data_IF_571799944746
#
_entry.id   IF_571799944746
#
_cell.length_a   1.000
_cell.length_b   1.000
_cell.length_c   1.000
_cell.angle_alpha   90.00
_cell.angle_beta   90.00
_cell.angle_gamma   90.00
#
_symmetry.space_group_name_H-M   'P 1'
#
loop_
_entity.id
_entity.type
_entity.pdbx_description
1 polymer ?
#
# COMPACT_ATOMS: atom_id res chain seq x y z
N UNK A 1 2.55 5.20 -13.70
CA UNK A 1 2.43 4.55 -12.65
C UNK A 1 2.16 4.69 -11.24
N UNK A 2 1.23 3.69 -10.84
CA UNK A 2 0.53 4.27 -9.42
C UNK A 2 2.09 3.35 -8.48
N UNK A 3 2.84 4.46 -7.88
CA UNK A 3 3.09 3.53 -6.89
C UNK A 3 2.74 3.61 -4.94
N UNK A 4 2.42 2.56 -4.64
CA UNK A 4 2.39 2.43 -3.30
C UNK A 4 3.06 3.12 -2.03
N UNK A 5 2.63 3.14 -1.03
CA UNK A 5 3.45 4.04 -0.06
C UNK A 5 4.53 3.66 0.03
N UNK A 6 5.12 3.25 0.20
CA UNK A 6 6.78 2.31 0.79
C UNK A 6 7.35 2.28 -0.73
N UNK A 7 6.89 2.13 -1.76
CA UNK A 7 7.62 2.45 -2.80
C UNK A 7 7.76 4.08 -3.16
N UNK A 8 6.85 5.03 -3.07
CA UNK A 8 6.48 6.31 -3.02
C UNK A 8 7.75 6.82 -2.56
N UNK A 9 7.68 6.51 -0.82
CA UNK A 9 8.87 7.15 -0.19
C UNK A 9 10.02 6.62 -0.86
N UNK A 10 10.61 4.94 -1.04
CA UNK A 10 12.03 4.91 -1.52
C UNK A 10 12.17 5.43 -2.85
N UNK A 11 11.46 5.62 -4.03
CA UNK A 11 11.63 6.88 -4.98
C UNK A 11 12.26 7.85 -4.41
N UNK A 12 11.35 8.42 -3.48
CA UNK A 12 11.10 9.70 -3.03
C UNK A 12 12.65 10.16 -2.57
N UNK A 13 13.24 9.17 -1.50
CA UNK A 13 14.55 8.85 -0.89
C UNK A 13 15.58 9.05 -2.25
N UNK A 14 15.48 7.89 -3.00
CA UNK A 14 16.45 7.67 -4.38
C UNK A 14 16.45 8.76 -4.81
N UNK A 15 15.76 9.20 -5.53
CA UNK A 15 16.04 10.78 -6.32
C UNK A 15 16.13 11.96 -5.66
N UNK A 16 15.84 11.79 -4.15
CA UNK A 16 16.89 13.22 -3.74
C UNK A 16 15.64 14.41 -3.31
N UNK A 17 14.14 13.91 -3.74
CA UNK A 17 13.21 14.53 -4.03
C UNK A 17 12.17 14.82 -2.29
N UNK A 18 12.52 13.75 -1.57
CA UNK A 18 12.15 13.70 0.05
C UNK A 18 12.60 14.85 0.42
N UNK A 19 13.74 14.90 1.00
CA UNK A 19 14.26 16.36 1.27
C UNK A 19 13.68 17.44 1.36
N UNK A 20 13.20 17.74 0.14
CA UNK A 20 12.41 18.95 -0.33
C UNK A 20 10.88 18.88 0.06
N UNK A 21 10.40 17.78 0.49
CA UNK A 21 8.94 17.33 0.57
C UNK A 21 8.39 18.63 1.47
N UNK A 22 7.75 19.53 1.06
CA UNK A 22 7.05 20.65 1.27
C UNK A 22 6.39 20.64 2.88
N UNK A 23 5.93 19.16 3.42
CA UNK A 23 5.27 19.11 4.51
C UNK A 23 6.46 18.67 5.50
N UNK A 24 7.53 18.37 4.86
CA UNK A 24 9.26 18.06 5.76
C UNK A 24 9.89 19.35 6.15
N UNK A 25 9.78 20.13 5.06
CA UNK A 25 10.67 21.53 5.21
C UNK A 25 9.76 22.40 6.58
N UNK A 26 8.37 22.16 6.15
CA UNK A 26 7.59 23.07 7.06
C UNK A 26 7.14 22.62 8.63
N UNK A 27 7.86 21.59 8.54
CA UNK A 27 8.09 20.55 10.06
C UNK A 27 9.17 21.44 10.79
N UNK A 28 10.14 20.94 9.66
CA UNK A 28 11.36 21.59 9.94
C UNK A 28 11.71 23.39 10.15
N UNK A 29 10.84 24.03 9.46
CA UNK A 29 10.74 25.35 9.68
C UNK A 29 9.63 25.87 11.28
N UNK A 30 8.69 24.92 11.66
CA UNK A 30 8.68 25.10 12.97
C UNK A 30 9.45 25.05 13.87
N UNK A 31 10.15 23.80 14.00
CA UNK A 31 10.93 23.74 15.25
C UNK A 31 12.16 24.64 15.17
N UNK A 32 12.81 25.19 13.85
CA UNK A 32 13.50 26.01 14.05
C UNK A 32 12.88 27.50 14.61
N UNK A 33 11.65 27.93 14.34
CA UNK A 33 10.92 29.02 14.92
C UNK A 33 10.42 29.00 16.71
N UNK A 34 10.53 27.47 16.95
CA UNK A 34 10.45 27.39 18.39
C UNK A 34 11.96 26.91 19.36
N UNK A 35 12.92 26.48 18.53
CA UNK A 35 13.87 26.04 18.97
C UNK A 35 13.51 24.71 19.80
N UNK A 36 12.66 23.99 19.43
CA UNK A 36 12.16 22.32 19.83
C UNK A 36 12.68 21.63 19.47
N UNK A 37 12.39 20.48 19.94
CA UNK A 37 13.23 19.22 19.37
C UNK A 37 12.57 18.24 18.56
N UNK A 38 12.39 17.59 17.23
CA UNK A 38 11.77 16.78 16.61
C UNK A 38 11.51 15.25 17.12
N UNK A 39 10.40 14.52 17.49
CA UNK A 39 10.06 13.39 18.33
C UNK A 39 9.82 12.79 17.53
N UNK A 40 10.51 11.86 16.86
CA UNK A 40 10.53 10.93 15.68
C UNK A 40 10.39 9.68 16.46
N UNK A 41 8.59 9.18 15.91
CA UNK A 41 8.15 7.57 15.92
C UNK A 41 8.21 6.90 14.67
N UNK A 42 9.08 5.52 15.10
CA UNK A 42 9.16 4.44 13.86
C UNK A 42 8.83 3.08 13.98
N UNK A 43 8.30 2.44 13.63
CA UNK A 43 8.68 0.91 13.66
C UNK A 43 9.80 0.75 13.01
N UNK A 44 10.99 -0.34 13.64
CA UNK A 44 12.50 -0.18 13.33
C UNK A 44 12.86 -1.17 12.67
N UNK A 45 12.24 -2.08 11.60
CA UNK A 45 12.38 -2.88 11.48
C UNK A 45 12.14 -2.67 9.61
N UNK A 46 12.89 -4.17 8.72
CA UNK A 46 12.73 -4.28 7.53
C UNK A 46 11.35 -4.94 6.87
N UNK A 47 10.43 -5.02 7.44
CA UNK A 47 8.91 -5.86 7.06
C UNK A 47 8.25 -5.52 6.18
N UNK A 48 8.50 -4.03 5.87
CA UNK A 48 8.00 -2.94 5.06
C UNK A 48 6.39 -2.61 4.70
N UNK A 49 6.06 -3.56 6.17
CA UNK A 49 4.25 -3.35 6.23
C UNK A 49 4.06 -2.09 6.79
N UNK A 50 4.67 -1.69 7.78
CA UNK A 50 4.17 -0.60 8.77
C UNK A 50 5.03 0.72 8.51
N UNK A 51 6.07 0.32 8.59
CA UNK A 51 7.76 1.22 8.36
C UNK A 51 8.89 0.39 7.57
N UNK A 52 9.52 1.30 7.69
CA UNK A 52 10.58 0.66 7.01
C UNK A 52 11.93 1.50 7.83
N UNK A 53 13.04 0.92 7.86
CA UNK A 53 14.39 1.06 8.49
C UNK A 53 15.00 2.31 7.60
N UNK A 54 15.37 1.38 6.82
CA UNK A 54 15.91 2.79 6.04
C UNK A 54 15.10 4.48 5.68
N UNK A 55 13.68 4.03 5.70
CA UNK A 55 13.06 5.57 5.51
C UNK A 55 13.31 6.53 6.82
N UNK A 56 13.67 5.80 8.51
CA UNK A 56 13.54 6.03 9.42
C UNK A 56 15.35 6.87 9.30
N UNK A 57 15.75 6.12 9.07
CA UNK A 57 17.38 6.51 8.90
C UNK A 57 17.62 7.85 8.02
N UNK A 58 16.77 8.02 6.95
CA UNK A 58 17.30 8.99 5.74
C UNK A 58 16.12 10.21 6.58
N UNK A 59 15.44 10.17 7.22
CA UNK A 59 14.73 11.13 7.84
C UNK A 59 15.38 11.91 8.97
N UNK A 60 16.38 11.09 9.67
CA UNK A 60 16.78 11.37 10.38
C UNK A 60 18.13 11.78 10.08
N UNK A 61 18.70 11.30 9.33
CA UNK A 61 19.85 12.02 8.68
C UNK A 61 19.32 13.53 8.38
N UNK A 62 18.29 13.77 7.44
CA UNK A 62 17.45 15.15 6.91
C UNK A 62 17.82 16.32 7.79
N UNK A 63 16.90 15.92 9.02
CA UNK A 63 16.88 16.23 10.40
C UNK A 63 17.78 16.70 11.06
N UNK A 64 18.94 16.30 11.18
CA UNK A 64 20.45 16.05 11.88
C UNK A 64 21.00 17.57 11.07
N UNK A 65 21.15 17.01 9.63
CA UNK A 65 21.70 18.27 8.00
C UNK A 65 21.06 19.76 8.21
N UNK A 66 19.60 19.75 8.45
CA UNK A 66 18.81 20.86 9.29
C UNK A 66 19.44 21.54 10.73
N UNK A 67 19.77 20.66 11.22
CA UNK A 67 20.64 21.15 12.70
C UNK A 67 19.45 21.38 13.61
N UNK A 68 18.28 20.28 13.55
CA UNK A 68 17.52 19.87 14.23
C UNK A 68 17.80 18.68 15.22
N UNK A 69 17.55 19.23 16.72
CA UNK A 69 18.11 17.97 17.74
C UNK A 69 16.83 17.23 17.73
N UNK A 70 16.93 15.58 17.68
CA UNK A 70 15.64 14.45 17.65
C UNK A 70 15.87 13.38 18.23
N UNK A 71 14.58 13.44 19.80
CA UNK A 71 14.57 12.03 20.09
C UNK A 71 13.98 11.22 19.61
N UNK A 72 14.15 9.90 18.95
CA UNK A 72 13.54 9.16 18.22
C UNK A 72 13.25 7.69 19.55
N UNK A 73 11.68 7.32 19.75
CA UNK A 73 10.77 6.59 19.64
C UNK A 73 10.60 5.45 19.19
N UNK A 74 11.42 4.03 19.57
CA UNK A 74 11.44 3.08 18.54
C UNK A 74 10.62 2.39 18.98
N UNK A 75 9.90 1.17 17.46
CA UNK A 75 9.18 1.31 17.56
C UNK A 75 9.17 -0.57 17.61
N UNK A 76 9.65 -1.61 18.43
CA UNK A 76 10.23 -2.92 17.88
C UNK A 76 8.84 -3.88 17.18
N UNK A 77 9.41 -4.78 16.51
CA UNK A 77 8.08 -5.01 15.53
C UNK A 77 7.93 -6.69 16.21
N UNK A 78 8.56 -7.96 15.39
CA UNK A 78 8.44 -9.38 15.87
C UNK A 78 7.14 -9.66 15.36
N UNK A 79 6.50 -9.37 14.41
CA UNK A 79 5.45 -9.77 13.59
C UNK A 79 5.39 -9.48 12.04
N UNK A 80 6.14 -8.44 11.20
CA UNK A 80 6.07 -8.78 9.79
C UNK A 80 7.71 -8.95 9.38
N UNK A 81 8.17 -9.43 10.92
CA UNK A 81 9.89 -9.91 10.79
C UNK A 81 9.65 -10.84 11.99
N UNK A 82 10.90 -11.81 12.11
CA UNK A 82 11.21 -13.02 12.96
C UNK A 82 11.04 -12.47 14.45
N UNK A 83 10.32 -13.00 15.32
CA UNK A 83 9.79 -12.51 16.69
C UNK A 83 10.75 -11.93 17.54
N UNK A 84 12.41 -12.61 17.48
CA UNK A 84 13.33 -12.12 18.18
C UNK A 84 14.25 -11.34 17.04
N UNK A 85 14.40 -9.88 16.58
CA UNK A 85 14.95 -9.71 15.63
C UNK A 85 15.36 -7.95 16.14
N UNK A 86 14.71 -7.35 16.49
CA UNK A 86 14.96 -6.62 17.11
C UNK A 86 16.13 -5.74 17.44
N UNK A 87 17.33 -6.65 18.19
CA UNK A 87 18.28 -6.39 18.25
C UNK A 87 19.13 -6.01 17.62
N UNK A 88 18.82 -6.65 16.44
CA UNK A 88 20.24 -6.68 14.82
C UNK A 88 19.80 -5.58 14.25
N UNK A 89 17.97 -5.18 14.41
CA UNK A 89 17.58 -3.92 14.04
C UNK A 89 18.64 -2.60 14.38
N UNK A 90 17.96 -2.35 15.69
CA UNK A 90 18.84 -1.77 16.55
C UNK A 90 20.15 -1.82 16.50
N UNK A 91 21.17 -2.89 16.35
CA UNK A 91 22.60 -2.57 15.95
C UNK A 91 22.66 -1.85 14.72
N UNK A 92 21.88 -2.11 13.62
CA UNK A 92 21.98 -1.34 12.53
C UNK A 92 21.87 0.07 12.14
N UNK A 93 20.63 0.62 13.09
CA UNK A 93 20.17 2.04 13.54
C UNK A 93 21.35 2.71 14.26
N UNK A 94 21.90 1.88 14.98
CA UNK A 94 22.15 3.08 16.27
C UNK A 94 24.09 3.10 15.04
N UNK A 95 24.22 2.28 14.68
CA UNK A 95 25.61 2.30 13.60
C UNK A 95 25.49 3.21 12.51
N UNK A 96 24.12 3.61 11.88
CA UNK A 96 24.01 5.11 11.17
C UNK A 96 22.86 5.89 11.90
N UNK A 97 22.87 5.91 12.94
CA UNK A 97 22.20 7.44 13.80
C UNK A 97 23.45 8.54 13.61
N UNK A 98 22.87 9.43 13.23
CA UNK A 98 23.32 11.09 12.82
C UNK A 98 23.59 11.66 14.23
N UNK A 99 24.61 12.77 14.75
CA UNK A 99 25.06 13.15 15.60
C UNK A 99 23.85 14.46 15.78
N UNK A 100 23.78 13.90 17.10
CA UNK A 100 22.57 14.95 17.76
C UNK A 100 20.84 13.97 17.99
N UNK A 101 21.31 12.98 17.51
CA UNK A 101 19.58 11.77 17.76
C UNK A 101 19.69 11.07 19.06
N UNK A 102 18.97 11.13 20.21
CA UNK A 102 18.87 10.11 20.77
C UNK A 102 17.54 9.30 20.77
N UNK A 103 17.89 8.17 21.45
CA UNK A 103 16.70 7.47 21.70
C UNK A 103 15.83 7.72 23.29
N UNK A 104 15.01 8.44 23.27
CA UNK A 104 14.13 8.45 24.29
C UNK A 104 13.31 7.51 24.64
N UNK A 105 12.83 6.61 23.88
CA UNK A 105 11.97 5.13 24.65
C UNK A 105 12.30 4.05 23.46
N UNK A 106 12.06 3.13 24.18
CA UNK A 106 11.81 1.64 23.44
C UNK A 106 10.14 0.88 23.62
N UNK A 107 9.52 0.35 22.58
CA UNK A 107 8.60 -0.01 22.86
C UNK A 107 8.01 -1.11 21.93
N UNK A 108 7.78 -2.11 22.12
CA UNK A 108 6.96 -3.06 21.23
C UNK A 108 5.53 -2.81 20.76
N UNK A 109 5.84 -2.98 19.60
CA UNK A 109 4.00 -2.89 19.05
C UNK A 109 2.97 -2.88 19.26
N UNK A 110 2.81 -4.01 20.23
CA UNK A 110 1.79 -4.41 21.25
C UNK A 110 1.08 -3.00 21.48
N UNK A 111 2.01 -2.13 22.25
CA UNK A 111 1.25 -1.07 23.12
C UNK A 111 1.39 -0.23 22.01
N UNK A 112 2.13 0.31 21.16
CA UNK A 112 2.72 1.98 20.71
C UNK A 112 1.36 1.55 19.26
N UNK A 113 1.10 0.91 18.97
CA UNK A 113 0.29 0.16 17.26
C UNK A 113 -0.52 -0.73 17.30
N UNK A 114 -1.77 -0.67 18.54
CA UNK A 114 -2.74 -1.10 18.82
C UNK A 114 -3.61 -0.62 17.47
N UNK A 115 -5.21 -1.34 17.08
CA UNK A 115 -6.13 -0.60 16.40
C UNK A 115 -7.54 -1.41 16.76
N UNK A 116 -7.67 -2.06 17.85
CA UNK A 116 -8.74 -2.56 18.28
C UNK A 116 -9.20 -1.43 19.77
N UNK A 117 -9.02 -0.44 20.09
CA UNK A 117 -9.21 0.23 21.14
C UNK A 117 -9.00 -0.39 22.51
N UNK A 118 -7.94 -0.97 22.45
CA UNK A 118 -7.50 -1.21 23.61
C UNK A 118 -6.09 -0.13 24.48
N UNK A 119 -6.72 0.82 24.36
CA UNK A 119 -6.70 2.30 25.09
C UNK A 119 -5.48 1.97 26.14
N UNK A 120 -5.82 1.00 27.21
CA UNK A 120 -5.07 0.36 28.27
C UNK A 120 -2.97 0.16 27.28
N UNK A 121 -3.51 -0.28 26.57
CA UNK A 121 -1.80 -0.32 25.99
C UNK A 121 -1.48 0.69 25.13
N UNK A 122 -2.06 1.79 24.48
CA UNK A 122 -1.75 2.52 23.67
C UNK A 122 -1.28 3.74 24.78
N UNK A 123 -1.68 3.74 25.87
CA UNK A 123 -1.53 4.53 27.40
C UNK A 123 -0.61 4.53 28.00
N UNK A 124 0.41 3.11 27.95
CA UNK A 124 1.87 2.98 28.57
C UNK A 124 2.63 3.86 26.57
N UNK A 125 2.48 3.42 25.89
CA UNK A 125 3.49 3.96 24.91
C UNK A 125 3.40 5.48 25.13
N UNK A 126 2.04 6.09 24.96
CA UNK A 126 1.66 7.44 25.46
C UNK A 126 2.70 8.71 26.38
N UNK A 127 2.36 7.70 27.93
CA UNK A 127 3.05 7.70 28.76
C UNK A 127 4.69 8.14 28.60
N UNK A 128 5.25 6.99 27.70
CA UNK A 128 6.57 7.25 28.04
C UNK A 128 7.13 7.82 26.71
N UNK A 129 6.68 7.79 26.06
CA UNK A 129 6.76 8.76 24.52
C UNK A 129 6.71 10.74 25.02
N UNK A 130 5.02 10.90 25.42
CA UNK A 130 4.98 12.32 25.45
C UNK A 130 4.95 12.26 27.12
N UNK A 131 5.03 11.73 28.37
CA UNK A 131 4.50 12.19 29.68
C UNK A 131 6.42 11.70 30.10
N UNK A 132 7.09 10.91 29.68
CA UNK A 132 8.49 10.26 30.09
C UNK A 132 8.15 9.85 31.25
N UNK A 133 6.73 8.92 31.14
CA UNK A 133 6.65 8.03 32.31
C UNK A 133 6.32 6.77 32.15
N UNK A 134 7.40 6.13 32.57
CA UNK A 134 7.07 4.22 32.32
C UNK A 134 7.34 4.17 33.92
N UNK A 135 6.34 2.39 34.00
CA UNK A 135 7.50 1.35 34.89
C UNK A 135 8.75 0.79 35.00
N UNK A 136 9.07 1.09 33.45
CA UNK A 136 10.45 0.35 33.26
C UNK A 136 11.04 1.54 32.62
N UNK A 137 12.29 1.66 33.36
CA UNK A 137 13.28 2.66 32.78
C UNK A 137 14.64 1.93 32.92
N UNK A 138 15.57 2.68 31.54
CA UNK A 138 16.65 1.57 31.16
C UNK A 138 17.68 2.42 30.95
N UNK A 139 19.03 2.54 30.72
CA UNK A 139 20.39 3.29 30.37
C UNK A 139 20.31 3.10 28.96
N UNK A 140 19.82 2.28 28.32
CA UNK A 140 19.94 2.10 27.06
C UNK A 140 19.17 0.74 25.91
N UNK A 141 18.51 1.08 24.42
CA UNK A 141 17.65 0.28 24.35
C UNK A 141 18.12 -1.27 23.99
N UNK A 142 19.19 -1.58 23.88
CA UNK A 142 20.30 -2.64 23.88
C UNK A 142 19.87 -3.68 25.28
N UNK A 143 20.19 -2.91 26.44
CA UNK A 143 19.96 -3.52 27.42
C UNK A 143 18.55 -4.06 28.17
N UNK A 144 17.46 -2.95 27.09
CA UNK A 144 15.93 -3.53 27.26
C UNK A 144 15.62 -4.62 26.28
N UNK A 145 15.97 -4.57 25.47
CA UNK A 145 15.99 -5.24 24.07
C UNK A 145 16.78 -7.30 24.80
N UNK A 146 17.87 -7.28 25.44
CA UNK A 146 18.86 -8.25 25.89
C UNK A 146 17.61 -8.58 27.31
N UNK A 147 17.74 -7.93 27.84
CA UNK A 147 17.01 -8.80 28.83
C UNK A 147 15.41 -9.21 29.15
N UNK A 148 14.51 -8.25 27.86
CA UNK A 148 13.16 -8.77 27.77
C UNK A 148 13.45 -10.48 26.49
N UNK A 149 14.57 -10.37 26.29
CA UNK A 149 14.94 -12.08 25.81
C UNK A 149 15.19 -12.75 26.69
N UNK A 150 16.12 -12.21 27.71
CA UNK A 150 16.64 -13.35 29.14
C UNK A 150 14.97 -13.85 29.61
N UNK A 151 13.78 -12.98 29.48
CA UNK A 151 12.76 -13.19 30.16
C UNK A 151 11.71 -13.69 29.33
N UNK A 152 12.29 -14.27 27.81
CA UNK A 152 11.12 -15.36 26.55
C UNK A 152 9.91 -14.03 26.59
N UNK A 153 10.27 -12.54 26.66
CA UNK A 153 9.20 -11.83 25.47
C UNK A 153 10.13 -11.48 24.22
N UNK A 154 9.28 -11.90 23.21
CA UNK A 154 9.36 -11.38 21.96
C UNK A 154 9.48 -9.46 21.65
N UNK A 155 10.05 -9.17 20.35
CA UNK A 155 9.97 -7.73 20.11
C UNK A 155 8.58 -7.18 19.98
N UNK A 156 7.33 -7.72 19.75
CA UNK A 156 6.19 -7.16 19.42
C UNK A 156 5.56 -7.21 21.17
N UNK A 157 6.27 -7.19 21.92
CA UNK A 157 5.83 -7.60 23.32
C UNK A 157 7.03 -6.81 24.52
N UNK A 158 7.64 -5.83 24.45
CA UNK A 158 8.59 -5.36 24.95
C UNK A 158 8.03 -3.99 25.54
N UNK A 159 7.60 -3.98 26.67
CA UNK A 159 6.81 -3.01 27.77
C UNK A 159 7.68 -1.43 27.55
N UNK A 160 6.65 -0.13 27.03
CA UNK A 160 6.99 0.40 27.21
C UNK A 160 8.20 1.57 27.69
N UNK A 161 9.19 1.36 27.42
CA UNK A 161 10.66 1.62 28.41
C UNK A 161 11.24 3.00 27.91
N UNK A 162 11.43 4.25 29.33
CA UNK A 162 11.87 5.84 28.61
C UNK A 162 13.42 4.76 29.36
N UNK A 163 13.70 5.66 28.30
CA UNK A 163 15.82 5.40 28.21
C UNK A 163 16.41 6.61 28.59
N UNK A 164 17.65 6.82 29.58
CA UNK A 164 17.98 7.36 30.43
C UNK A 164 17.74 8.60 31.09
N UNK A 165 18.09 10.01 30.59
CA UNK A 165 17.19 11.12 31.36
C UNK A 165 15.90 11.62 30.77
N UNK A 166 15.45 10.64 29.90
CA UNK A 166 14.26 11.50 28.90
C UNK A 166 12.75 11.79 29.81
N UNK A 167 12.41 13.48 29.90
CA UNK A 167 12.05 13.68 30.78
C UNK A 167 10.20 13.85 29.73
N UNK A 168 10.44 13.17 28.64
CA UNK A 168 8.80 13.73 27.95
C UNK A 168 9.04 14.81 26.93
N UNK A 169 7.75 14.73 26.02
CA UNK A 169 7.85 16.29 25.24
C UNK A 169 8.08 17.61 25.80
N UNK A 170 8.67 18.60 25.56
CA UNK A 170 8.16 20.10 25.90
C UNK A 170 7.32 20.73 25.14
N UNK A 171 7.06 22.08 25.24
CA UNK A 171 6.24 23.07 24.66
C UNK A 171 7.06 23.72 23.48
N UNK A 172 6.95 23.41 22.51
CA UNK A 172 7.49 24.16 21.44
C UNK A 172 7.90 23.13 20.71
N UNK A 173 8.12 21.21 20.85
CA UNK A 173 8.55 20.32 19.98
C UNK A 173 7.56 19.78 18.71
N UNK A 174 8.38 19.41 17.96
CA UNK A 174 7.03 18.64 17.05
C UNK A 174 7.35 17.21 16.91
N UNK A 175 5.93 16.78 16.30
CA UNK A 175 6.03 15.04 16.53
C UNK A 175 6.02 14.39 14.97
N UNK A 176 6.54 13.76 14.72
CA UNK A 176 6.88 12.59 13.50
C UNK A 176 6.58 11.42 13.62
N UNK A 177 5.19 10.75 12.95
CA UNK A 177 5.23 9.27 12.77
C UNK A 177 6.13 8.98 11.32
N UNK A 178 6.34 7.93 11.38
CA UNK A 178 6.94 8.01 10.39
C UNK A 178 6.53 6.60 9.65
N UNK A 179 5.58 5.71 10.62
CA UNK A 179 4.50 4.67 9.83
C UNK A 179 3.72 5.09 8.70
N UNK A 180 3.60 4.38 7.66
CA UNK A 180 3.12 4.47 6.35
C UNK A 180 1.89 3.66 6.30
N UNK A 181 1.47 3.03 7.14
CA UNK A 181 0.16 2.09 6.90
C UNK A 181 -0.74 2.83 7.63
N UNK A 182 -1.86 2.72 7.69
CA UNK A 182 -2.63 3.69 8.42
C UNK A 182 -2.94 3.22 9.73
N UNK A 183 -3.78 2.05 9.81
CA UNK A 183 -4.66 1.53 10.64
C UNK A 183 -4.04 1.48 11.92
N UNK A 184 -2.76 1.13 12.55
CA UNK A 184 -1.67 0.83 13.60
C UNK A 184 -1.57 1.93 14.27
N UNK A 185 -1.76 3.39 13.25
CA UNK A 185 -0.96 4.27 13.69
C UNK A 185 -1.79 5.19 13.84
N UNK A 186 -3.14 5.39 13.59
CA UNK A 186 -4.55 6.14 13.89
C UNK A 186 -4.52 6.49 15.86
N UNK A 187 -4.68 4.94 16.40
CA UNK A 187 -4.94 5.16 17.77
C UNK A 187 -3.95 6.16 18.84
N UNK A 188 -2.67 5.82 18.75
CA UNK A 188 -1.46 6.69 19.06
C UNK A 188 -1.59 7.79 18.63
N UNK A 189 -1.79 8.52 17.55
CA UNK A 189 -1.70 9.51 16.61
C UNK A 189 -3.20 10.58 16.94
N UNK A 190 -4.49 10.08 17.39
CA UNK A 190 -5.20 10.89 18.31
C UNK A 190 -4.80 11.11 19.48
N UNK A 191 -4.35 10.03 20.34
CA UNK A 191 -3.57 10.57 21.43
C UNK A 191 -2.88 11.72 21.97
N UNK A 192 -2.34 11.70 20.45
CA UNK A 192 -1.11 12.73 20.70
C UNK A 192 -2.11 13.76 20.21
N UNK A 193 -2.66 14.23 19.07
CA UNK A 193 -3.01 15.48 18.41
C UNK A 193 -3.99 15.45 18.29
N UNK A 194 -5.35 14.72 18.50
CA UNK A 194 -6.66 15.09 18.68
C UNK A 194 -6.91 16.00 20.05
N UNK A 195 -7.77 17.14 19.93
CA UNK A 195 -8.20 18.30 20.95
C UNK A 195 -9.02 17.76 22.22
N UNK A 196 -10.11 16.84 21.36
CA UNK A 196 -11.25 16.15 22.24
C UNK A 196 -11.15 14.56 22.66
N UNK A 197 -9.58 14.04 22.32
CA UNK A 197 -9.29 12.70 23.03
C UNK A 197 -10.26 12.42 24.92
N UNK A 198 -10.54 11.63 24.76
CA UNK A 198 -11.23 11.26 25.87
C UNK A 198 -10.94 9.56 26.16
N UNK A 199 -10.72 8.64 25.47
CA UNK A 199 -10.00 7.37 26.07
C UNK A 199 -9.62 7.05 26.80
N UNK A 200 -8.73 7.81 27.23
CA UNK A 200 -7.91 7.73 28.37
C UNK A 200 -7.28 9.30 28.82
N UNK A 201 -6.40 9.27 29.82
CA UNK A 201 -5.55 10.35 30.51
C UNK A 201 -4.61 10.88 29.78
N UNK A 202 -4.61 11.58 28.99
CA UNK A 202 -3.28 12.14 28.63
C UNK A 202 -2.58 12.67 29.30
N UNK A 203 -3.26 13.39 30.50
CA UNK A 203 -2.53 14.53 31.26
C UNK A 203 -2.54 15.72 30.40
N UNK A 204 -1.63 17.13 31.12
CA UNK A 204 -1.27 18.23 29.88
C UNK A 204 -0.44 17.99 28.66
N UNK A 205 -0.93 18.06 27.68
CA UNK A 205 0.02 18.02 25.70
C UNK A 205 0.74 19.28 25.82
N UNK A 206 1.79 18.67 25.75
CA UNK A 206 3.11 19.52 25.03
C UNK A 206 2.07 20.29 24.14
N UNK A 207 2.64 22.17 23.86
CA UNK A 207 2.56 22.66 22.70
C UNK A 207 2.42 22.27 21.45
N UNK A 208 2.39 21.48 20.76
CA UNK A 208 3.43 20.86 19.48
C UNK A 208 3.12 22.19 18.34
N UNK A 209 4.83 22.30 17.91
CA UNK A 209 5.09 23.21 16.84
C UNK A 209 4.07 22.71 15.71
N UNK A 210 4.21 21.59 15.59
CA UNK A 210 3.29 20.78 13.86
C UNK A 210 3.37 19.30 14.79
N UNK A 211 2.11 18.49 14.20
CA UNK A 211 2.26 17.23 14.33
C UNK A 211 2.25 16.92 12.72
N UNK A 212 2.89 15.77 12.31
CA UNK A 212 3.49 14.80 11.10
C UNK A 212 2.53 13.57 11.16
N UNK A 213 2.57 13.41 9.62
CA UNK A 213 2.75 11.80 9.34
C UNK A 213 3.24 11.51 7.76
N UNK A 214 3.67 10.66 7.93
CA UNK A 214 4.48 9.72 6.62
C UNK A 214 3.38 10.16 5.66
N UNK A 215 2.21 9.49 5.95
CA UNK A 215 1.39 9.13 5.24
C UNK A 215 -0.25 9.70 5.62
N UNK A 216 -1.46 10.18 5.01
CA UNK A 216 -2.48 10.11 5.41
C UNK A 216 -3.05 9.12 6.64
N UNK A 217 -3.61 9.07 7.60
CA UNK A 217 -3.87 8.37 8.52
C UNK A 217 -5.66 8.30 8.26
N UNK A 218 -6.75 9.12 8.47
CA UNK A 218 -7.94 9.41 8.09
C UNK A 218 -8.08 10.98 7.97
N UNK A 219 -9.14 11.04 7.19
CA UNK A 219 -9.69 12.55 7.14
C UNK A 219 -9.97 13.62 8.55
N UNK A 220 -9.79 12.57 9.34
CA UNK A 220 -10.11 13.05 10.75
C UNK A 220 -9.15 13.53 11.22
N UNK A 221 -7.84 12.88 11.03
CA UNK A 221 -6.26 13.28 11.30
C UNK A 221 -6.01 14.50 10.62
N UNK A 222 -6.78 14.54 9.28
CA UNK A 222 -5.90 15.68 8.90
C UNK A 222 -6.69 17.49 9.70
N UNK A 223 -7.55 17.16 10.21
CA UNK A 223 -7.45 18.26 11.13
C UNK A 223 -6.76 19.05 12.08
N UNK A 224 -5.70 18.07 12.32
CA UNK A 224 -4.86 18.80 13.75
C UNK A 224 -3.56 17.82 13.22
N UNK A 225 -3.12 17.34 12.22
CA UNK A 225 -1.88 16.86 11.72
C UNK A 225 -1.44 17.35 9.78
N UNK A 226 -0.75 17.18 9.84
CA UNK A 226 -0.17 16.83 8.25
C UNK A 226 0.65 16.07 7.89
N UNK A 227 1.14 15.91 6.66
CA UNK A 227 1.48 14.59 5.77
C UNK A 227 2.15 14.96 4.72
N UNK A 228 3.49 14.17 4.75
CA UNK A 228 4.34 14.09 3.79
C UNK A 228 3.91 13.51 2.56
N UNK A 229 3.13 12.39 2.41
CA UNK A 229 2.87 11.75 1.53
C UNK A 229 0.95 11.58 1.37
N UNK A 230 0.24 12.80 0.75
CA UNK A 230 -0.80 12.36 1.01
C UNK A 230 -1.40 12.22 0.17
N UNK A 231 -2.59 11.47 0.58
CA UNK A 231 -3.75 10.47 -0.79
C UNK A 231 -3.53 11.28 -2.09
N UNK A 232 -2.94 10.43 -3.09
CA UNK A 232 -3.28 11.36 -4.25
C UNK A 232 -4.90 10.92 -4.99
N UNK A 233 -4.99 12.01 -5.69
CA UNK A 233 -6.23 11.45 -5.89
C UNK A 233 -5.56 11.34 -7.61
N UNK A 234 -6.14 9.85 -8.04
CA UNK A 234 -6.21 9.65 -9.39
C UNK A 234 -7.16 10.29 -10.06
N UNK A 235 -7.07 10.94 -11.28
CA UNK A 235 -8.03 11.89 -12.43
C UNK A 235 -7.33 11.45 -13.47
N UNK A 236 -8.12 11.59 -14.26
CA UNK A 236 -8.35 11.25 -15.68
C UNK A 236 -8.06 9.51 -15.99
N UNK A 237 -8.33 8.79 -15.17
CA UNK A 237 -8.36 7.11 -15.35
C UNK A 237 -8.85 7.29 -16.46
N UNK A 238 -8.80 5.62 -16.99
CA UNK A 238 -9.08 5.30 -18.11
C UNK A 238 -11.32 5.68 -18.40
N UNK A 239 -11.69 5.09 -17.17
CA UNK A 239 -13.07 4.73 -17.02
C UNK A 239 -13.81 6.28 -16.71
N UNK A 240 -12.91 7.21 -16.54
CA UNK A 240 -13.13 8.72 -16.38
C UNK A 240 -13.12 9.00 -17.64
N UNK A 241 -11.73 8.98 -18.24
CA UNK A 241 -11.34 9.82 -19.60
C UNK A 241 -12.63 9.35 -20.82
N UNK A 242 -12.80 8.20 -21.03
CA UNK A 242 -13.89 7.48 -21.48
C UNK A 242 -15.55 8.12 -21.45
N UNK A 243 -16.00 8.45 -19.69
CA UNK A 243 -16.80 9.07 -20.18
C UNK A 243 -16.59 10.63 -20.31
N UNK A 244 -15.36 11.12 -19.89
CA UNK A 244 -15.62 12.48 -20.78
C UNK A 244 -15.26 12.79 -22.16
N UNK A 245 -15.16 11.92 -22.77
CA UNK A 245 -15.34 11.44 -24.27
C UNK A 245 -16.81 11.49 -25.33
N UNK A 246 -17.73 11.38 -23.60
CA UNK A 246 -18.97 10.69 -24.43
C UNK A 246 -19.14 9.40 -24.65
N UNK A 247 -18.27 8.49 -24.41
CA UNK A 247 -18.04 6.95 -24.86
C UNK A 247 -18.85 6.20 -23.79
N UNK A 248 -19.62 5.42 -24.33
CA UNK A 248 -19.97 4.45 -23.58
C UNK A 248 -19.03 3.15 -23.16
N UNK A 249 -19.06 2.25 -21.88
CA UNK A 249 -18.64 1.22 -21.36
C UNK A 249 -19.08 0.25 -20.56
N UNK A 250 -18.39 -0.97 -20.89
CA UNK A 250 -18.79 -2.10 -19.78
C UNK A 250 -18.15 -2.70 -18.87
N UNK A 251 -18.02 -2.68 -18.08
CA UNK A 251 -17.53 -3.28 -16.96
C UNK A 251 -17.90 -4.81 -16.31
N UNK A 252 -17.41 -5.86 -16.46
CA UNK A 252 -17.44 -7.12 -16.64
C UNK A 252 -16.64 -8.24 -15.70
N UNK A 253 -17.14 -9.08 -14.40
CA UNK A 253 -16.34 -9.78 -13.66
C UNK A 253 -17.42 -10.56 -12.80
N UNK A 254 -17.16 -12.09 -12.43
CA UNK A 254 -17.68 -12.32 -11.80
C UNK A 254 -17.64 -12.01 -10.16
N UNK A 255 -17.95 -12.31 -8.99
CA UNK A 255 -17.97 -11.38 -7.75
C UNK A 255 -16.66 -11.52 -7.32
N UNK A 256 -15.80 -12.24 -7.02
CA UNK A 256 -14.23 -12.00 -6.82
C UNK A 256 -13.78 -11.38 -7.37
N UNK A 257 -13.64 -10.76 -8.50
CA UNK A 257 -13.13 -9.87 -9.52
C UNK A 257 -14.01 -8.67 -9.97
N UNK A 258 -14.74 -8.30 -9.82
CA UNK A 258 -15.91 -7.26 -9.84
C UNK A 258 -15.30 -6.06 -8.77
N UNK A 259 -14.58 -6.03 -7.56
CA UNK A 259 -13.77 -4.72 -7.81
C UNK A 259 -13.03 -4.43 -8.55
N UNK A 260 -11.88 -5.40 -8.98
CA UNK A 260 -10.81 -5.08 -9.68
C UNK A 260 -11.29 -4.47 -11.57
N UNK A 261 -12.53 -4.44 -11.61
CA UNK A 261 -12.79 -4.04 -13.11
C UNK A 261 -13.92 -2.37 -12.54
N UNK A 262 -13.81 -2.60 -11.29
CA UNK A 262 -14.79 -1.48 -10.99
C UNK A 262 -13.97 -0.66 -10.26
N UNK A 263 -13.82 -0.42 -8.91
CA UNK A 263 -13.11 0.29 -7.96
C UNK A 263 -11.79 0.56 -8.35
N UNK A 264 -11.42 -0.67 -8.30
CA UNK A 264 -9.61 -0.67 -8.46
C UNK A 264 -9.23 0.37 -10.11
N UNK A 265 -10.45 -0.88 -10.90
CA UNK A 265 -9.69 0.38 -12.15
C UNK A 265 -10.17 1.96 -12.08
N UNK A 266 -10.99 2.28 -11.97
CA UNK A 266 -11.28 3.78 -11.59
C UNK A 266 -10.38 4.48 -10.40
N UNK A 267 -9.39 3.78 -10.55
CA UNK A 267 -8.68 4.03 -9.06
C UNK A 267 -9.01 4.73 -7.90
N UNK A 268 -9.92 4.31 -6.54
CA UNK A 268 -10.36 3.89 -5.80
C UNK A 268 -11.58 4.48 -5.74
N UNK A 269 -12.64 4.70 -6.72
CA UNK A 269 -14.00 5.63 -6.80
C UNK A 269 -14.87 4.36 -7.22
N UNK A 270 -16.03 4.53 -6.35
CA UNK A 270 -16.68 3.53 -5.87
C UNK A 270 -18.25 3.60 -7.14
N UNK A 271 -18.23 5.34 -7.18
CA UNK A 271 -19.72 5.33 -8.26
C UNK A 271 -19.25 5.13 -9.52
N UNK A 272 -20.07 4.27 -10.50
CA UNK A 272 -19.80 4.64 -11.59
C UNK A 272 -19.65 5.94 -12.56
N UNK A 273 -18.91 6.29 -13.75
CA UNK A 273 -18.68 7.33 -14.75
C UNK A 273 -20.09 7.11 -15.39
N UNK A 274 -20.32 8.63 -16.23
CA UNK A 274 -21.03 8.46 -16.80
C UNK A 274 -20.81 7.90 -18.54
N UNK A 275 -21.76 6.97 -18.53
CA UNK A 275 -22.02 5.95 -19.31
C UNK A 275 -20.92 4.83 -19.15
N UNK A 276 -21.01 4.61 -18.25
CA UNK A 276 -20.79 3.43 -17.25
C UNK A 276 -21.68 2.36 -16.80
N UNK A 277 -21.59 0.93 -17.65
CA UNK A 277 -22.59 -0.07 -17.12
C UNK A 277 -21.46 -1.02 -16.45
N UNK A 278 -22.17 -1.44 -15.91
CA UNK A 278 -21.71 -2.84 -15.14
C UNK A 278 -22.09 -4.41 -15.04
N UNK A 279 -21.52 -5.29 -14.74
CA UNK A 279 -22.32 -6.39 -14.63
C UNK A 279 -21.51 -7.45 -13.59
N UNK A 280 -22.14 -8.28 -12.98
CA UNK A 280 -21.41 -9.03 -12.19
C UNK A 280 -22.18 -10.47 -11.88
N UNK A 281 -20.90 -11.56 -12.34
CA UNK A 281 -21.79 -12.87 -12.48
C UNK A 281 -21.69 -13.35 -11.16
N UNK A 282 -22.22 -14.21 -10.81
CA UNK A 282 -22.12 -14.91 -8.98
C UNK A 282 -21.32 -15.82 -9.24
N UNK A 283 -20.20 -15.55 -8.72
CA UNK A 283 -18.93 -16.90 -8.06
C UNK A 283 -19.66 -18.05 -7.19
N UNK A 284 -18.98 -18.97 -7.74
CA UNK A 284 -19.96 -20.45 -7.20
C UNK A 284 -19.27 -20.04 -5.41
N UNK A 285 -20.74 -20.92 -5.45
CA UNK A 285 -20.54 -20.81 -3.64
C UNK A 285 -20.06 -22.36 -3.20
N UNK A 286 -18.58 -22.29 -3.64
CA UNK A 286 -17.61 -23.71 -2.92
C UNK A 286 -16.58 -23.19 -2.34
N UNK A 287 -16.04 -24.07 -1.30
CA UNK A 287 -15.38 -24.20 -0.75
C UNK A 287 -14.19 -23.53 -0.86
N UNK A 288 -13.38 -23.87 -1.88
CA UNK A 288 -12.38 -23.90 -2.56
C UNK A 288 -12.65 -24.05 -4.27
N UNK A 289 -11.92 -23.02 -5.37
CA UNK A 289 -12.34 -23.24 -6.58
C UNK A 289 -11.79 -23.97 -7.38
N UNK A 290 -11.14 -25.09 -7.41
CA UNK A 290 -10.45 -26.34 -7.38
C UNK A 290 -12.32 -27.33 -7.51
N UNK A 291 -12.68 -27.10 -6.76
CA UNK A 291 -13.52 -27.78 -6.91
C UNK A 291 -14.94 -27.59 -7.78
N UNK A 292 -14.68 -26.22 -8.89
CA UNK A 292 -15.61 -25.69 -9.92
C UNK A 292 -14.40 -25.14 -10.44
N UNK A 293 -13.08 -25.53 -10.99
CA UNK A 293 -12.43 -24.42 -11.99
C UNK A 293 -12.41 -23.65 -12.76
N UNK A 294 -13.66 -24.14 -13.67
CA UNK A 294 -14.33 -23.55 -14.73
C UNK A 294 -15.15 -22.11 -14.22
N UNK A 295 -15.37 -22.08 -12.62
CA UNK A 295 -16.00 -20.85 -12.00
C UNK A 295 -17.47 -20.39 -13.05
N UNK A 296 -17.44 -18.71 -13.11
CA UNK A 296 -18.32 -18.35 -13.85
C UNK A 296 -17.81 -17.41 -15.12
N UNK A 297 -17.37 -18.44 -15.71
CA UNK A 297 -16.35 -17.95 -17.22
C UNK A 297 -17.25 -18.44 -18.02
N UNK A 298 -18.53 -19.04 -17.91
CA UNK A 298 -19.23 -19.55 -18.96
C UNK A 298 -20.66 -18.37 -19.12
N UNK A 299 -20.80 -17.52 -17.94
CA UNK A 299 -21.78 -16.38 -17.87
C UNK A 299 -21.04 -15.57 -18.31
N UNK A 300 -19.60 -14.98 -17.71
CA UNK A 300 -18.94 -14.00 -18.09
C UNK A 300 -18.69 -13.78 -19.65
N UNK A 301 -18.10 -15.09 -20.41
CA UNK A 301 -18.28 -15.12 -21.68
C UNK A 301 -19.76 -14.66 -22.35
N UNK A 302 -21.01 -15.08 -21.70
CA UNK A 302 -21.73 -14.58 -22.60
C UNK A 302 -22.43 -13.35 -22.21
N UNK A 303 -22.13 -12.62 -20.98
CA UNK A 303 -22.28 -11.34 -21.08
C UNK A 303 -21.14 -10.44 -21.70
N UNK A 304 -19.87 -10.96 -22.11
CA UNK A 304 -18.35 -10.49 -22.38
C UNK A 304 -19.17 -10.26 -24.57
N UNK A 305 -19.97 -11.45 -24.88
CA UNK A 305 -20.23 -11.65 -26.25
C UNK A 305 -21.62 -10.82 -26.62
N UNK A 306 -22.44 -10.29 -25.78
CA UNK A 306 -23.75 -9.49 -25.66
C UNK A 306 -23.23 -8.11 -25.55
N UNK A 307 -21.93 -7.68 -24.42
CA UNK A 307 -21.64 -6.79 -24.68
C UNK A 307 -20.73 -5.94 -25.80
N UNK A 308 -20.22 -6.82 -26.34
CA UNK A 308 -19.77 -6.50 -27.99
C UNK A 308 -20.50 -6.20 -28.85
N UNK A 309 -21.62 -6.97 -29.04
CA UNK A 309 -22.65 -7.00 -29.96
C UNK A 309 -23.83 -5.79 -30.05
N UNK A 310 -24.03 -5.53 -28.65
CA UNK A 310 -24.34 -4.04 -28.42
C UNK A 310 -23.92 -2.54 -28.28
N UNK A 311 -22.54 -2.95 -28.55
CA UNK A 311 -21.32 -2.14 -29.26
C UNK A 311 -21.44 -1.14 -27.93
N UNK A 312 -20.96 -1.62 -27.24
CA UNK A 312 -19.93 -0.26 -26.36
C UNK A 312 -18.49 -0.14 -26.76
N UNK A 313 -18.14 1.32 -26.50
CA UNK A 313 -17.02 1.62 -26.84
C UNK A 313 -16.14 1.31 -26.42
N UNK A 314 -15.97 1.01 -25.20
CA UNK A 314 -15.25 0.37 -24.54
C UNK A 314 -15.39 -0.79 -23.31
N UNK A 315 -15.18 -2.36 -23.32
CA UNK A 315 -15.15 -3.51 -22.15
C UNK A 315 -14.05 -3.70 -21.62
N UNK A 316 -13.79 -3.51 -20.61
CA UNK A 316 -13.09 -4.18 -19.73
C UNK A 316 -13.87 -5.38 -18.89
N UNK A 317 -13.19 -7.08 -19.13
CA UNK A 317 -13.19 -7.98 -18.74
C UNK A 317 -12.66 -8.76 -17.94
N UNK A 318 -12.69 -9.15 -16.69
CA UNK A 318 -11.60 -10.27 -15.79
C UNK A 318 -12.54 -11.67 -15.99
N UNK A 319 -11.30 -12.42 -16.22
CA UNK A 319 -11.42 -13.62 -16.11
C UNK A 319 -10.94 -14.17 -14.34
N UNK A 320 -11.56 -14.18 -13.64
CA UNK A 320 -11.15 -14.89 -12.56
C UNK A 320 -10.16 -16.33 -12.39
N UNK A 321 -10.45 -17.09 -13.32
CA UNK A 321 -10.41 -18.05 -12.80
C UNK A 321 -8.90 -18.62 -12.77
N UNK A 322 -8.09 -18.50 -13.49
CA UNK A 322 -6.47 -18.85 -13.10
C UNK A 322 -6.13 -18.50 -11.84
N UNK A 323 -6.40 -17.10 -11.43
CA UNK A 323 -5.69 -16.75 -10.35
C UNK A 323 -6.29 -17.38 -8.94
N UNK A 324 -7.87 -17.50 -9.10
CA UNK A 324 -8.47 -18.00 -7.79
C UNK A 324 -8.45 -19.75 -7.37
N UNK A 325 -8.06 -20.09 -9.13
CA UNK A 325 -7.94 -21.58 -9.08
C UNK A 325 -6.29 -21.63 -8.38
N UNK A 326 -5.25 -21.23 -9.20
CA UNK A 326 -3.96 -20.80 -8.91
C UNK A 326 -3.76 -21.20 -7.63
N UNK A 327 -4.28 -20.20 -6.22
CA UNK A 327 -4.27 -20.41 -5.43
C UNK A 327 -4.62 -21.35 -4.43
N UNK A 328 -5.14 -22.62 -5.17
CA UNK A 328 -5.58 -23.70 -4.39
C UNK A 328 -4.36 -24.72 -4.42
N UNK A 329 -3.24 -24.15 -5.10
CA UNK A 329 -2.16 -24.93 -5.99
C UNK A 329 -2.39 -26.33 -6.66
N UNK A 330 -3.38 -26.59 -6.69
CA UNK A 330 -4.35 -27.66 -7.88
C UNK A 330 -3.50 -27.84 -8.83
N UNK A 331 -2.73 -28.53 -9.93
CA UNK A 331 -2.20 -28.36 -11.05
C UNK A 331 -3.05 -28.62 -12.01
N UNK A 332 -4.10 -29.51 -11.75
CA UNK A 332 -5.46 -30.18 -12.78
C UNK A 332 -5.95 -29.72 -12.42
N UNK A 333 -6.50 -28.70 -11.60
CA UNK A 333 -7.62 -27.65 -11.66
C UNK A 333 -7.15 -26.46 -12.17
N UNK A 334 -6.27 -26.38 -11.78
CA UNK A 334 -5.63 -25.10 -12.56
C UNK A 334 -5.37 -25.01 -14.02
N UNK A 335 -5.20 -25.95 -14.85
CA UNK A 335 -5.18 -26.99 -15.93
C UNK A 335 -6.84 -26.49 -17.01
N UNK A 336 -7.55 -27.02 -15.83
CA UNK A 336 -9.58 -26.34 -15.91
C UNK A 336 -9.94 -24.94 -16.47
N UNK A 337 -9.34 -24.75 -15.35
CA UNK A 337 -9.51 -23.11 -15.20
C UNK A 337 -8.41 -22.30 -16.54
N UNK A 338 -7.83 -22.89 -16.85
CA UNK A 338 -7.08 -22.28 -18.01
C UNK A 338 -7.80 -22.45 -19.28
N UNK A 339 -8.29 -23.89 -19.41
CA UNK A 339 -8.65 -24.81 -20.64
C UNK A 339 -10.18 -23.77 -20.72
N UNK A 340 -11.08 -23.68 -19.70
CA UNK A 340 -12.67 -22.58 -19.06
C UNK A 340 -12.50 -21.15 -19.85
N UNK A 341 -11.19 -20.60 -19.83
CA UNK A 341 -10.93 -18.94 -20.23
C UNK A 341 -10.45 -18.93 -21.78
N UNK A 342 -9.78 -19.95 -22.16
CA UNK A 342 -9.44 -20.19 -23.59
C UNK A 342 -10.90 -20.67 -24.52
N UNK A 343 -11.33 -21.11 -23.81
CA UNK A 343 -12.94 -21.23 -24.75
C UNK A 343 -13.62 -20.44 -24.55
N UNK A 344 -13.77 -19.48 -23.66
CA UNK A 344 -15.17 -18.57 -23.25
C UNK A 344 -13.91 -17.10 -23.95
N UNK A 345 -12.67 -17.40 -24.52
CA UNK A 345 -11.41 -15.86 -25.49
C UNK A 345 -12.13 -16.35 -26.79
N UNK A 346 -12.12 -17.95 -27.18
CA UNK A 346 -12.61 -18.23 -28.60
C UNK A 346 -13.75 -17.61 -28.91
N UNK A 347 -14.87 -17.57 -28.38
CA UNK A 347 -16.22 -17.26 -28.58
C UNK A 347 -16.26 -15.30 -28.71
N UNK A 348 -15.68 -15.14 -27.57
CA UNK A 348 -15.28 -13.59 -27.51
C UNK A 348 -14.58 -13.00 -28.81
N UNK A 349 -13.77 -13.72 -29.33
CA UNK A 349 -13.13 -13.76 -30.64
C UNK A 349 -13.99 -13.18 -31.60
N UNK A 350 -14.40 -14.50 -31.98
CA UNK A 350 -15.66 -14.45 -33.11
C UNK A 350 -16.47 -13.55 -32.77
N UNK A 351 -16.72 -12.63 -31.70
CA UNK A 351 -18.07 -11.80 -31.64
C UNK A 351 -17.78 -10.51 -32.08
N UNK A 352 -15.75 -10.30 -31.96
CA UNK A 352 -15.30 -9.17 -31.96
C UNK A 352 -14.79 -9.16 -33.10
N UNK A 353 -14.76 -10.36 -34.02
CA UNK A 353 -14.50 -10.11 -35.44
C UNK A 353 -15.42 -9.66 -36.56
N UNK A 354 -16.82 -10.56 -35.99
CA UNK A 354 -17.80 -10.00 -36.41
C UNK A 354 -18.24 -8.16 -36.38
N UNK A 355 -17.86 -8.03 -35.38
CA UNK A 355 -17.92 -5.86 -35.15
C UNK A 355 -16.82 -5.55 -35.73
N UNK A 356 -15.90 -6.19 -36.24
CA UNK A 356 -14.85 -5.10 -36.47
C UNK A 356 -13.89 -4.61 -35.59
N UNK A 357 -14.05 -4.88 -34.17
CA UNK A 357 -13.28 -4.30 -33.23
C UNK A 357 -11.90 -5.04 -32.90
N UNK A 358 -11.49 -4.23 -31.89
CA UNK A 358 -10.02 -4.68 -31.77
C UNK A 358 -9.67 -4.90 -30.12
N UNK A 359 -9.32 -6.12 -29.15
CA UNK A 359 -8.56 -6.08 -27.93
C UNK A 359 -7.69 -6.39 -27.65
N UNK A 360 -6.66 -6.04 -26.66
CA UNK A 360 -5.85 -6.35 -25.92
C UNK A 360 -6.29 -7.76 -25.21
N UNK A 361 -5.45 -8.76 -25.20
CA UNK A 361 -5.75 -9.86 -24.11
C UNK A 361 -4.21 -9.92 -23.69
N UNK A 362 -4.29 -9.72 -22.06
CA UNK A 362 -3.67 -9.63 -21.00
C UNK A 362 -3.89 -9.76 -19.40
N UNK A 363 -3.00 -9.81 -18.53
CA UNK A 363 -2.96 -10.11 -17.32
C UNK A 363 -2.40 -8.93 -16.23
N UNK A 364 -2.98 -9.28 -15.31
CA UNK A 364 -2.38 -8.39 -13.88
C UNK A 364 -1.09 -8.78 -13.58
N UNK A 365 -0.96 -10.03 -13.42
CA UNK A 365 0.03 -10.82 -12.87
C UNK A 365 0.14 -12.02 -13.37
N UNK A 366 1.03 -12.87 -13.30
CA UNK A 366 1.01 -14.63 -12.85
C UNK A 366 0.71 -15.11 -12.08
N UNK A 367 0.45 -16.31 -11.54
CA UNK A 367 0.06 -17.41 -11.03
C UNK A 367 -0.37 -18.84 -11.40
N UNK A 368 -0.82 -19.29 -12.52
CA UNK A 368 -1.30 -20.22 -12.59
C UNK A 368 0.08 -20.88 -13.27
N UNK A 369 1.36 -20.43 -14.21
CA UNK A 369 2.06 -20.69 -14.60
C UNK A 369 3.21 -21.62 -13.45
N UNK A 370 3.17 -21.14 -12.41
CA UNK A 370 3.75 -21.89 -11.45
C UNK A 370 3.37 -22.46 -10.65
N UNK A 371 2.48 -23.49 -10.86
CA UNK A 371 1.94 -24.48 -9.60
C UNK A 371 2.35 -25.39 -8.39
N UNK A 372 3.82 -25.87 -8.80
CA UNK A 372 4.60 -26.08 -8.11
C UNK A 372 6.01 -25.45 -7.88
N UNK A 373 6.46 -25.21 -6.45
CA UNK A 373 7.07 -24.55 -5.49
C UNK A 373 8.51 -25.12 -5.90
N UNK A 374 8.97 -24.32 -6.86
CA UNK A 374 10.82 -24.61 -6.83
C UNK A 374 11.79 -24.93 -5.73
N UNK A 375 11.36 -24.65 -4.97
CA UNK A 375 12.37 -24.77 -3.38
C UNK A 375 12.02 -25.87 -2.66
N UNK A 376 10.77 -26.05 -2.52
CA UNK A 376 10.17 -27.24 -1.70
C UNK A 376 9.70 -28.45 -2.23
N UNK A 377 9.29 -28.41 -3.95
CA UNK A 377 8.56 -28.85 -4.60
C UNK A 377 7.31 -29.35 -4.41
N UNK A 378 6.51 -28.90 -3.25
CA UNK A 378 5.28 -28.60 -3.26
C UNK A 378 4.48 -27.48 -3.70
N UNK A 379 3.11 -27.65 -3.44
CA UNK A 379 1.82 -26.93 -3.92
C UNK A 379 2.39 -24.97 -3.86
N UNK A 380 2.38 -24.41 -5.39
CA UNK A 380 2.65 -23.02 -4.80
C UNK A 380 1.26 -22.55 -5.09
N UNK A 381 1.07 -21.34 -4.04
CA UNK A 381 0.07 -21.03 -4.06
C UNK A 381 -0.53 -19.35 -4.37
N UNK A 382 1.29 -18.72 -4.38
CA UNK A 382 1.69 -17.59 -4.81
C UNK A 382 1.22 -16.61 -5.73
N UNK A 383 0.87 -15.54 -6.11
CA UNK A 383 1.07 -14.70 -7.54
C UNK A 383 2.70 -15.22 -8.06
N UNK A 384 3.04 -14.99 -9.27
CA UNK A 384 4.65 -14.80 -9.33
C UNK A 384 5.15 -13.49 -9.81
N UNK A 385 6.47 -13.44 -10.37
CA UNK A 385 7.11 -12.46 -10.78
C UNK A 385 7.57 -12.18 -12.27
N UNK A 386 7.03 -13.28 -12.70
CA UNK A 386 6.42 -13.36 -14.62
C UNK A 386 5.94 -12.74 -15.34
N UNK A 387 6.76 -12.64 -16.26
CA UNK A 387 6.12 -11.55 -17.18
C UNK A 387 4.93 -11.73 -17.81
N UNK A 388 3.56 -11.18 -18.23
CA UNK A 388 2.24 -11.49 -18.70
C UNK A 388 2.44 -10.85 -20.24
N UNK A 389 1.54 -11.56 -20.57
CA UNK A 389 1.38 -11.69 -22.55
C UNK A 389 0.30 -10.38 -22.37
N UNK A 390 1.06 -9.58 -23.94
CA UNK A 390 0.05 -8.79 -24.37
C UNK A 390 -0.31 -9.08 -25.26
N UNK A 391 -1.47 -9.06 -26.18
CA UNK A 391 -1.82 -9.65 -27.42
C UNK A 391 -2.90 -8.41 -28.24
N UNK A 392 -2.15 -7.98 -29.34
CA UNK A 392 -3.24 -7.27 -30.10
C UNK A 392 -4.17 -8.33 -30.93
N UNK A 393 -5.45 -8.00 -30.93
CA UNK A 393 -6.28 -8.62 -31.60
C UNK A 393 -7.28 -7.73 -32.06
N UNK A 394 -7.90 -7.84 -33.94
CA UNK A 394 -7.90 -7.23 -34.40
C UNK A 394 -7.58 -5.27 -34.61
N UNK A 395 -6.50 -5.30 -34.61
CA UNK A 395 -5.54 -3.93 -35.09
C UNK A 395 -5.56 -4.04 -36.65
N UNK A 396 -5.11 -2.81 -37.07
CA UNK A 396 -4.62 -3.00 -38.85
C UNK A 396 -3.30 -3.16 -38.57
N UNK A 397 -3.08 -4.10 -39.50
CA UNK A 397 -2.06 -5.29 -40.17
C UNK A 397 -0.77 -4.36 -40.24
N UNK A 398 -0.63 -3.28 -40.37
CA UNK A 398 0.91 -3.11 -39.86
C UNK A 398 1.17 -2.39 -38.63
N UNK A 399 -0.27 -2.51 -37.60
CA UNK A 399 0.00 -2.15 -35.88
C UNK A 399 0.71 -3.45 -35.36
N UNK A 400 1.72 -2.93 -34.53
CA UNK A 400 2.54 -4.05 -33.82
C UNK A 400 2.13 -3.30 -32.32
N UNK A 401 2.56 -4.19 -31.55
CA UNK A 401 2.67 -3.71 -29.93
C UNK A 401 4.59 -4.13 -29.75
N UNK A 402 5.23 -3.08 -29.40
CA UNK A 402 6.42 -2.78 -29.23
C UNK A 402 6.94 -3.91 -28.27
N UNK A 403 8.06 -4.12 -28.32
CA UNK A 403 8.79 -4.94 -27.45
C UNK A 403 8.67 -4.52 -26.05
N UNK A 404 8.86 -4.99 -24.75
CA UNK A 404 8.38 -4.58 -23.38
C UNK A 404 7.07 -3.68 -23.55
N UNK A 405 7.30 -3.16 -22.00
CA UNK A 405 6.53 -2.48 -21.54
C UNK A 405 5.58 -2.56 -20.03
N UNK A 406 4.72 -2.31 -19.65
CA UNK A 406 4.03 -2.14 -18.05
C UNK A 406 2.80 -1.97 -18.45
N UNK A 407 1.70 -2.28 -16.88
CA UNK A 407 0.43 -2.45 -17.13
C UNK A 407 0.05 -0.95 -17.64
N UNK A 408 0.73 0.12 -16.92
CA UNK A 408 0.84 1.61 -17.09
C UNK A 408 0.47 1.88 -18.79
N UNK A 409 0.66 1.16 -19.59
CA UNK A 409 0.76 1.77 -20.94
C UNK A 409 -0.15 0.88 -21.62
N UNK A 410 -1.28 -0.26 -21.09
CA UNK A 410 -2.49 -0.67 -21.33
C UNK A 410 -3.69 0.63 -21.59
N UNK A 411 -3.85 1.29 -20.85
CA UNK A 411 -4.92 2.65 -21.09
C UNK A 411 -4.44 3.45 -22.51
N UNK A 412 -3.02 4.27 -22.08
CA UNK A 412 -2.82 4.74 -23.45
C UNK A 412 -3.00 3.57 -24.85
N UNK A 413 -2.42 2.59 -24.65
CA UNK A 413 -2.81 1.51 -26.22
C UNK A 413 -4.61 1.64 -26.34
N UNK A 414 -5.54 1.39 -25.05
CA UNK A 414 -6.62 1.80 -25.83
C UNK A 414 -6.86 2.71 -26.05
N UNK A 415 -6.75 4.13 -25.42
CA UNK A 415 -7.51 5.21 -25.94
C UNK A 415 -6.90 5.35 -27.73
N UNK A 416 -5.47 5.32 -28.31
CA UNK A 416 -4.98 5.12 -29.24
C UNK A 416 -5.75 4.15 -30.18
N UNK A 417 -6.26 2.99 -29.84
CA UNK A 417 -7.26 2.07 -30.75
C UNK A 417 -8.29 3.02 -30.51
N UNK A 418 -9.03 3.43 -29.76
CA UNK A 418 -10.33 4.12 -29.67
C UNK A 418 -9.81 5.58 -30.73
N UNK A 419 -9.21 6.15 -30.73
CA UNK A 419 -8.82 7.22 -31.69
C UNK A 419 -8.84 8.75 -30.36
N UNK A 420 -8.46 8.17 -29.48
CA UNK A 420 -8.94 9.52 -27.92
C UNK A 420 -7.30 9.64 -27.53
N UNK A 421 -7.73 11.00 -27.28
CA UNK A 421 -6.04 11.71 -27.00
C UNK A 421 -6.23 11.74 -25.79
N UNK A 422 -4.70 11.42 -25.58
CA UNK A 422 -4.14 10.54 -23.94
C UNK A 422 -3.98 12.30 -23.07
N UNK A 423 -4.61 12.49 -21.84
CA UNK A 423 -4.52 12.59 -20.65
C UNK A 423 -3.17 13.03 -20.27
N UNK A 424 -2.73 13.79 -20.25
CA UNK A 424 -0.86 14.46 -19.45
C UNK A 424 -0.78 13.77 -18.13
N UNK A 425 -2.01 13.21 -17.45
CA UNK A 425 -1.86 12.11 -16.08
C UNK A 425 -1.69 10.65 -16.46
N UNK A 426 -1.66 10.69 -17.64
CA UNK A 426 -1.60 9.08 -18.30
C UNK A 426 -0.11 9.09 -18.26
N UNK A 427 1.06 9.05 -17.47
CA UNK A 427 2.58 9.13 -18.45
C UNK A 427 2.94 7.22 -18.10
N UNK A 428 2.35 6.33 -19.19
CA UNK A 428 2.31 5.33 -19.96
C UNK A 428 2.37 5.58 -21.22
N UNK A 429 2.99 5.07 -21.93
CA UNK A 429 2.89 5.08 -23.28
C UNK A 429 2.83 4.18 -23.94
N UNK A 430 1.87 4.39 -25.10
CA UNK A 430 1.11 3.15 -26.04
C UNK A 430 1.87 2.33 -26.13
N UNK A 431 1.66 0.98 -26.16
CA UNK A 431 2.01 0.03 -27.29
C UNK A 431 2.53 0.03 -28.18
N UNK A 432 1.38 0.33 -29.45
CA UNK A 432 1.39 0.03 -30.33
C UNK A 432 2.52 1.71 -31.14
N UNK A 433 2.88 0.51 -32.26
CA UNK A 433 4.10 1.41 -33.04
C UNK A 433 3.85 1.18 -34.39
#
# INVERSE_FOLDING_TARGET
VVAMDLGQIDLAIEDGSYANNPALMDYIGSLKKTDGRAHVMSLISDGGVHGHIAHLIATLRILSDAGVAVVLHAITDGRDVAPSSAADFLYRLIGDLPNGVVIGTVTGRYFAMDRDNRWERVATAYNAIVNGVSDVRADTAEEVIKSNYAADVSDEFIPATVLGDYQGAQDGDAFFCMNFRADRAREILRAIGETEFDEFDVGTRPQWSMVLGMVEYSTSHNDYMRTCFPKQKHVNTLGEWVAKSGKSQFRLAETEKYPHVTFFLNGGKEQPEEGEARYMAPSPKVATYDLQPEMSAGEVTDEFVQAIEAGYDLIVTNYANPDMVGHTGDLNAAIKACEAVDQGLGRVLAALENVGGAMIVTADHGNCETMIDPETGGPHTAHTINLVPAVLVGGDANTILRNGGRLADLAPTLLDLMQLDKPTEMTGESLLV
#
